data_IF_126417050979
#
_entry.id   IF_126417050979
#
_cell.length_a   1.000
_cell.length_b   1.000
_cell.length_c   1.000
_cell.angle_alpha   90.00
_cell.angle_beta   90.00
_cell.angle_gamma   90.00
#
_symmetry.space_group_name_H-M   'P 1'
#
loop_
_entity.id
_entity.type
_entity.pdbx_description
1 polymer ?
#
# COMPACT_ATOMS: atom_id res chain seq x y z
N UNK A 1 37.13 -102.47 -34.31
CA UNK A 1 37.87 -103.25 -35.17
C UNK A 1 38.37 -104.02 -34.16
N UNK A 2 38.33 -105.17 -33.94
CA UNK A 2 39.10 -106.29 -33.07
C UNK A 2 40.06 -107.07 -34.23
N UNK A 3 41.64 -107.26 -33.57
CA UNK A 3 42.43 -107.95 -33.87
C UNK A 3 42.00 -109.01 -34.28
N UNK A 4 42.33 -109.48 -36.00
CA UNK A 4 42.47 -110.49 -36.58
C UNK A 4 43.20 -111.50 -35.61
N UNK A 5 42.66 -112.27 -34.92
CA UNK A 5 43.40 -113.40 -34.29
C UNK A 5 44.14 -114.19 -35.69
N UNK A 6 45.16 -114.22 -35.92
CA UNK A 6 45.50 -115.64 -36.76
C UNK A 6 45.83 -116.18 -35.79
N UNK A 7 45.38 -117.31 -35.86
CA UNK A 7 45.53 -118.48 -34.56
C UNK A 7 47.20 -119.16 -34.50
N UNK A 8 47.45 -118.85 -33.11
CA UNK A 8 48.69 -119.09 -33.04
C UNK A 8 48.94 -120.19 -33.28
N UNK A 9 48.09 -121.47 -33.60
CA UNK A 9 48.43 -122.61 -34.20
C UNK A 9 48.67 -122.40 -35.73
N UNK A 10 48.10 -122.02 -36.25
CA UNK A 10 48.71 -121.71 -37.79
C UNK A 10 49.89 -121.01 -38.06
N UNK A 11 50.46 -120.11 -37.26
CA UNK A 11 51.26 -119.59 -37.15
C UNK A 11 52.68 -120.46 -36.91
N UNK A 12 52.36 -121.07 -35.99
CA UNK A 12 53.19 -122.37 -35.08
C UNK A 12 53.42 -123.34 -36.39
N UNK A 13 52.08 -123.57 -37.18
CA UNK A 13 52.84 -124.49 -38.00
C UNK A 13 53.28 -124.58 -39.52
N UNK A 14 52.74 -122.86 -40.14
CA UNK A 14 53.73 -122.42 -41.13
C UNK A 14 55.06 -122.40 -40.71
N UNK A 15 55.69 -122.06 -39.04
CA UNK A 15 56.96 -121.88 -39.42
C UNK A 15 57.37 -123.30 -38.39
N UNK A 16 56.86 -124.36 -38.28
CA UNK A 16 57.58 -125.64 -38.27
C UNK A 16 57.98 -126.31 -39.76
N UNK A 17 56.61 -125.77 -40.53
CA UNK A 17 57.48 -126.58 -41.90
C UNK A 17 58.78 -125.59 -42.50
N UNK A 18 58.82 -124.44 -42.89
CA UNK A 18 59.75 -123.63 -42.59
C UNK A 18 60.94 -124.17 -42.00
N UNK A 19 61.03 -124.39 -40.56
CA UNK A 19 62.25 -124.52 -40.02
C UNK A 19 62.64 -126.04 -39.76
N UNK A 20 61.64 -127.36 -40.21
CA UNK A 20 62.19 -128.57 -39.80
C UNK A 20 61.42 -129.40 -41.65
N UNK A 21 61.82 -128.49 -42.83
CA UNK A 21 60.92 -129.62 -44.28
C UNK A 21 61.89 -131.14 -44.20
N UNK A 22 61.04 -131.87 -45.20
CA UNK A 22 61.12 -133.41 -45.30
C UNK A 22 62.67 -133.60 -45.04
N UNK A 23 63.10 -134.62 -44.15
CA UNK A 23 64.24 -135.44 -43.71
C UNK A 23 64.88 -136.04 -44.76
N UNK A 24 64.43 -135.99 -46.36
CA UNK A 24 65.11 -136.82 -47.34
C UNK A 24 66.09 -135.75 -48.31
N UNK A 25 65.50 -134.47 -47.99
CA UNK A 25 66.39 -133.90 -48.86
C UNK A 25 67.82 -132.85 -48.45
N UNK A 26 68.70 -132.91 -48.48
CA UNK A 26 69.81 -132.10 -47.71
C UNK A 26 69.65 -130.77 -48.20
N UNK A 27 68.97 -130.37 -46.85
CA UNK A 27 68.78 -128.95 -47.00
C UNK A 27 70.52 -128.14 -47.20
N UNK A 28 70.74 -127.93 -48.22
CA UNK A 28 71.58 -127.43 -49.37
C UNK A 28 71.79 -125.85 -48.07
N UNK A 29 72.80 -125.46 -48.17
CA UNK A 29 73.49 -124.33 -47.35
C UNK A 29 72.50 -123.33 -48.25
N UNK A 30 72.57 -123.05 -49.19
CA UNK A 30 71.71 -122.10 -50.23
C UNK A 30 70.41 -121.61 -50.15
N UNK A 31 69.40 -122.56 -50.03
CA UNK A 31 68.10 -122.93 -49.35
C UNK A 31 68.39 -121.67 -48.00
N UNK A 32 68.90 -121.97 -47.14
CA UNK A 32 69.12 -121.39 -45.77
C UNK A 32 69.37 -120.13 -45.92
N UNK A 33 70.65 -119.57 -47.13
CA UNK A 33 70.95 -118.55 -47.35
C UNK A 33 69.93 -117.82 -47.90
N UNK A 34 69.29 -117.99 -48.96
CA UNK A 34 67.64 -117.25 -49.44
C UNK A 34 67.11 -117.13 -48.35
N UNK A 35 66.33 -118.14 -48.10
CA UNK A 35 65.31 -117.84 -46.18
C UNK A 35 65.76 -116.35 -45.60
N UNK A 36 67.37 -116.61 -44.92
CA UNK A 36 68.00 -116.01 -44.09
C UNK A 36 68.07 -114.76 -44.56
N UNK A 37 68.50 -114.60 -46.11
CA UNK A 37 67.92 -112.71 -47.04
C UNK A 37 66.65 -112.67 -46.61
N UNK A 38 65.17 -113.44 -46.67
CA UNK A 38 64.12 -113.14 -47.18
C UNK A 38 63.90 -112.43 -45.51
N UNK A 39 64.04 -113.10 -44.34
CA UNK A 39 64.41 -112.94 -42.98
C UNK A 39 64.93 -111.78 -42.69
N UNK A 40 66.07 -111.22 -43.28
CA UNK A 40 66.94 -110.41 -43.08
C UNK A 40 65.73 -109.15 -44.07
N UNK A 41 65.51 -109.45 -44.74
CA UNK A 41 65.08 -108.22 -45.48
C UNK A 41 63.20 -107.68 -44.87
N UNK A 42 62.69 -108.59 -44.36
CA UNK A 42 61.63 -108.41 -43.54
C UNK A 42 61.90 -107.83 -42.43
N UNK A 43 62.88 -107.89 -41.63
CA UNK A 43 63.53 -107.43 -40.47
C UNK A 43 63.80 -105.98 -40.50
N UNK A 44 64.59 -105.86 -41.78
CA UNK A 44 64.71 -104.04 -41.89
C UNK A 44 63.22 -103.72 -42.04
N UNK A 45 62.49 -104.17 -42.78
CA UNK A 45 60.68 -103.66 -43.29
C UNK A 45 60.33 -103.39 -41.84
N UNK A 46 60.39 -104.10 -40.73
CA UNK A 46 59.84 -104.01 -39.59
C UNK A 46 60.37 -103.23 -38.10
N UNK A 47 61.94 -102.87 -38.32
CA UNK A 47 62.85 -101.90 -38.34
C UNK A 47 62.16 -100.74 -39.07
N UNK A 48 61.83 -100.26 -39.93
CA UNK A 48 61.20 -98.99 -40.51
C UNK A 48 60.07 -98.94 -40.08
N UNK A 49 59.38 -100.00 -39.88
CA UNK A 49 57.95 -99.51 -39.31
C UNK A 49 57.86 -99.46 -38.15
N UNK A 50 58.91 -99.61 -36.96
CA UNK A 50 59.02 -99.28 -35.58
C UNK A 50 59.68 -97.78 -35.37
N UNK A 51 60.69 -97.51 -36.31
CA UNK A 51 60.70 -95.43 -36.64
C UNK A 51 59.66 -95.20 -36.69
N UNK A 52 58.49 -95.51 -37.73
CA UNK A 52 57.51 -94.92 -37.99
C UNK A 52 56.69 -95.04 -36.50
N UNK A 53 56.35 -95.71 -36.13
CA UNK A 53 55.28 -96.35 -34.79
C UNK A 53 56.06 -95.04 -34.21
N UNK A 54 57.03 -95.21 -33.73
CA UNK A 54 57.78 -94.11 -32.72
C UNK A 54 58.13 -92.90 -33.04
N UNK A 55 57.87 -92.38 -34.79
CA UNK A 55 57.93 -91.23 -34.69
C UNK A 55 56.14 -90.75 -34.64
N UNK A 56 54.95 -91.34 -34.56
CA UNK A 56 53.75 -91.36 -34.41
C UNK A 56 53.49 -91.02 -33.30
N UNK A 57 54.23 -91.80 -32.05
CA UNK A 57 53.83 -92.00 -30.48
C UNK A 57 54.53 -90.23 -30.70
N UNK A 58 55.56 -89.91 -30.98
CA UNK A 58 55.76 -88.38 -30.46
C UNK A 58 55.09 -87.20 -30.55
N UNK A 59 54.93 -87.97 -32.36
CA UNK A 59 53.38 -86.52 -32.64
C UNK A 59 52.82 -86.74 -31.92
N UNK A 60 52.14 -87.93 -31.65
CA UNK A 60 50.56 -87.83 -30.62
C UNK A 60 51.35 -87.56 -28.99
N UNK A 61 51.88 -87.57 -28.54
CA UNK A 61 52.15 -86.31 -27.42
C UNK A 61 52.68 -85.44 -27.55
N UNK A 62 52.82 -84.48 -28.90
CA UNK A 62 52.72 -83.36 -28.54
C UNK A 62 51.27 -82.99 -28.98
N UNK A 63 50.73 -83.71 -29.87
CA UNK A 63 48.98 -83.13 -30.04
C UNK A 63 48.18 -83.34 -28.79
N UNK A 64 48.94 -84.22 -27.80
CA UNK A 64 47.80 -84.64 -26.40
C UNK A 64 48.20 -82.53 -25.91
N UNK A 65 49.33 -82.80 -25.88
CA UNK A 65 49.99 -81.16 -25.16
C UNK A 65 49.43 -79.99 -25.77
N UNK A 66 49.56 -79.66 -26.84
CA UNK A 66 48.67 -78.71 -27.51
C UNK A 66 47.32 -78.70 -26.80
N UNK A 67 46.34 -80.12 -27.52
CA UNK A 67 45.20 -80.15 -26.55
C UNK A 67 44.84 -79.74 -25.01
N UNK A 68 45.72 -79.95 -24.34
CA UNK A 68 45.97 -79.40 -23.00
C UNK A 68 45.79 -77.91 -22.79
N UNK A 69 47.00 -77.15 -23.86
CA UNK A 69 47.00 -75.92 -23.77
C UNK A 69 45.83 -74.94 -24.57
N UNK A 70 45.20 -75.73 -25.61
CA UNK A 70 43.78 -75.36 -25.67
C UNK A 70 42.82 -75.16 -24.85
N UNK A 71 42.67 -76.60 -24.15
CA UNK A 71 41.55 -76.60 -23.04
C UNK A 71 41.66 -75.64 -22.16
N UNK A 72 42.70 -75.12 -21.90
CA UNK A 72 43.32 -74.07 -20.45
C UNK A 72 42.98 -72.18 -21.38
N UNK A 73 42.89 -72.33 -22.58
CA UNK A 73 42.53 -71.08 -23.14
C UNK A 73 41.28 -71.08 -23.21
N UNK A 74 40.83 -72.13 -23.63
CA UNK A 74 39.19 -71.96 -23.79
C UNK A 74 38.47 -71.77 -22.66
N UNK A 75 39.08 -72.62 -21.78
CA UNK A 75 38.53 -72.09 -20.18
C UNK A 75 38.91 -70.76 -19.78
N UNK A 76 39.70 -70.10 -19.86
CA UNK A 76 40.60 -68.87 -20.11
C UNK A 76 39.35 -67.37 -20.69
N UNK A 77 39.49 -68.19 -21.58
CA UNK A 77 38.10 -67.03 -22.90
C UNK A 77 36.70 -66.96 -21.94
N UNK A 78 35.96 -68.69 -21.52
CA UNK A 78 34.98 -68.36 -21.24
C UNK A 78 34.93 -67.60 -19.85
N UNK A 79 35.73 -67.50 -18.72
CA UNK A 79 36.10 -66.79 -17.87
C UNK A 79 35.97 -65.15 -18.23
N UNK A 80 36.49 -64.85 -19.30
CA UNK A 80 36.60 -63.33 -19.73
C UNK A 80 35.20 -63.05 -20.34
N UNK A 81 34.64 -64.01 -21.10
CA UNK A 81 33.28 -63.69 -21.57
C UNK A 81 32.28 -63.56 -20.46
N UNK A 82 31.90 -64.03 -19.67
CA UNK A 82 31.41 -63.97 -18.50
C UNK A 82 31.31 -62.79 -17.49
N UNK A 83 32.87 -62.14 -17.51
CA UNK A 83 32.86 -61.02 -17.02
C UNK A 83 32.60 -59.84 -17.64
N UNK A 84 32.45 -60.28 -19.17
CA UNK A 84 32.11 -58.99 -19.64
C UNK A 84 30.59 -58.96 -19.76
N UNK A 85 29.61 -60.48 -20.01
CA UNK A 85 28.21 -60.13 -19.45
C UNK A 85 27.82 -59.77 -18.69
N UNK A 86 28.35 -59.98 -17.19
CA UNK A 86 28.37 -58.91 -16.25
C UNK A 86 28.69 -57.44 -16.17
N UNK A 87 29.28 -56.99 -17.04
CA UNK A 87 29.51 -55.51 -17.23
C UNK A 87 28.32 -55.01 -17.98
N UNK A 88 27.80 -55.86 -19.18
CA UNK A 88 27.08 -55.25 -20.29
C UNK A 88 26.26 -55.54 -19.46
N UNK A 89 25.45 -56.01 -18.69
CA UNK A 89 24.42 -55.87 -17.86
C UNK A 89 24.13 -54.52 -17.04
N UNK A 90 25.27 -54.51 -16.07
CA UNK A 90 25.24 -53.33 -15.30
C UNK A 90 25.29 -51.91 -15.87
N UNK A 91 25.74 -52.25 -17.56
CA UNK A 91 25.84 -51.12 -18.41
C UNK A 91 24.77 -50.22 -18.86
N UNK A 92 23.66 -51.37 -18.86
CA UNK A 92 22.33 -51.68 -19.45
C UNK A 92 21.19 -50.96 -18.36
N UNK A 93 21.50 -51.14 -17.04
CA UNK A 93 20.89 -50.87 -16.24
C UNK A 93 21.53 -49.55 -15.90
N UNK A 94 22.67 -48.43 -15.86
CA UNK A 94 23.06 -47.34 -16.04
C UNK A 94 22.11 -46.98 -17.05
N UNK A 95 22.28 -46.98 -18.01
CA UNK A 95 21.92 -46.39 -19.51
C UNK A 95 20.28 -46.47 -19.27
N UNK A 96 19.41 -47.38 -18.47
CA UNK A 96 17.99 -47.25 -18.14
C UNK A 96 17.78 -46.43 -17.06
N UNK A 97 18.49 -45.42 -16.22
CA UNK A 97 18.30 -45.11 -15.55
C UNK A 97 19.01 -43.54 -15.59
N UNK A 98 19.99 -43.39 -16.67
CA UNK A 98 20.16 -42.10 -17.21
C UNK A 98 18.74 -41.92 -17.77
N UNK A 99 18.11 -42.77 -18.91
CA UNK A 99 17.17 -42.30 -19.94
C UNK A 99 15.78 -41.88 -18.84
N UNK A 100 15.76 -42.48 -17.98
CA UNK A 100 14.78 -41.86 -17.19
C UNK A 100 15.18 -41.11 -16.11
N UNK A 101 16.45 -40.41 -15.85
CA UNK A 101 16.77 -39.44 -15.23
C UNK A 101 16.34 -37.65 -16.68
N UNK A 102 17.01 -38.27 -17.60
CA UNK A 102 16.70 -37.08 -19.09
C UNK A 102 15.47 -37.44 -19.52
N UNK A 103 13.99 -38.10 -18.91
CA UNK A 103 12.98 -37.79 -19.23
C UNK A 103 11.96 -36.79 -18.62
N UNK A 104 13.20 -37.21 -16.86
CA UNK A 104 12.45 -35.63 -15.98
C UNK A 104 13.00 -34.51 -16.01
N UNK A 105 14.18 -34.38 -16.35
CA UNK A 105 14.94 -33.17 -16.79
C UNK A 105 14.06 -32.58 -18.02
N UNK A 106 13.54 -33.22 -18.74
CA UNK A 106 13.08 -32.81 -20.25
C UNK A 106 11.21 -31.84 -19.97
N UNK A 107 11.10 -32.87 -18.45
CA UNK A 107 9.40 -32.33 -18.02
C UNK A 107 9.60 -31.20 -17.07
N UNK A 108 10.62 -31.07 -16.17
CA UNK A 108 11.27 -29.66 -15.68
C UNK A 108 11.36 -28.73 -16.56
N UNK A 109 12.29 -29.07 -17.36
CA UNK A 109 12.49 -27.89 -18.89
C UNK A 109 11.59 -27.18 -19.09
N UNK A 110 10.29 -28.22 -19.70
CA UNK A 110 9.23 -27.64 -20.06
C UNK A 110 8.36 -26.80 -19.44
N UNK A 111 8.01 -27.40 -17.93
CA UNK A 111 7.60 -26.96 -17.04
C UNK A 111 8.28 -25.11 -16.90
N UNK A 112 9.57 -24.64 -16.63
CA UNK A 112 10.03 -24.00 -16.11
C UNK A 112 9.78 -23.10 -17.64
N UNK A 113 10.07 -23.23 -18.89
CA UNK A 113 9.25 -22.76 -20.31
C UNK A 113 7.98 -21.98 -19.82
N UNK A 114 7.08 -22.84 -19.39
CA UNK A 114 5.83 -22.00 -19.03
C UNK A 114 5.83 -21.27 -18.19
N UNK A 115 6.30 -21.47 -17.48
CA UNK A 115 6.09 -20.54 -16.01
C UNK A 115 7.09 -19.65 -16.74
N UNK A 116 8.36 -19.13 -17.38
CA UNK A 116 9.21 -18.14 -18.13
C UNK A 116 7.70 -17.06 -18.93
N UNK A 117 7.00 -17.91 -19.73
CA UNK A 117 6.14 -17.28 -20.46
C UNK A 117 5.09 -16.86 -19.35
N UNK A 118 4.91 -17.44 -18.56
CA UNK A 118 3.60 -16.48 -17.71
C UNK A 118 4.18 -15.54 -16.65
N UNK A 119 5.25 -15.22 -16.38
CA UNK A 119 6.29 -14.11 -15.87
C UNK A 119 6.39 -13.18 -17.15
N UNK A 120 6.49 -13.39 -18.35
CA UNK A 120 6.55 -12.31 -19.03
C UNK A 120 5.70 -11.27 -19.42
N UNK A 121 4.49 -12.40 -19.25
CA UNK A 121 3.17 -11.74 -19.78
C UNK A 121 2.51 -10.61 -18.59
N UNK A 122 2.86 -11.63 -17.36
CA UNK A 122 2.52 -10.70 -16.03
C UNK A 122 3.33 -9.29 -15.81
N UNK A 123 4.70 -9.40 -16.23
CA UNK A 123 5.74 -8.14 -16.76
C UNK A 123 4.92 -7.11 -17.63
N UNK A 124 4.82 -7.74 -18.72
CA UNK A 124 4.23 -6.71 -19.82
C UNK A 124 2.93 -6.08 -19.49
N UNK A 125 2.29 -6.89 -18.59
CA UNK A 125 0.66 -6.15 -18.23
C UNK A 125 0.51 -5.11 -17.34
N UNK A 126 2.03 -5.46 -16.47
CA UNK A 126 2.34 -4.65 -15.20
C UNK A 126 3.01 -3.14 -16.24
N UNK A 127 3.66 -3.60 -17.17
CA UNK A 127 4.05 -2.06 -17.80
C UNK A 127 3.03 -1.38 -18.29
N UNK A 128 1.96 -1.90 -19.19
CA UNK A 128 1.33 -1.19 -19.49
C UNK A 128 0.09 -0.48 -18.40
N UNK A 129 0.39 -1.27 -17.55
CA UNK A 129 -0.50 -0.31 -16.25
C UNK A 129 0.36 0.78 -15.76
N UNK A 130 1.76 0.82 -15.60
CA UNK A 130 2.50 1.62 -15.21
C UNK A 130 2.92 2.80 -16.10
N UNK A 131 2.63 2.39 -17.77
CA UNK A 131 2.15 3.40 -18.50
C UNK A 131 0.89 4.47 -18.09
N UNK A 132 -0.30 3.92 -17.94
CA UNK A 132 -1.69 3.93 -18.00
C UNK A 132 -1.50 5.03 -16.78
N UNK A 133 -0.76 4.79 -15.56
CA UNK A 133 -0.82 5.45 -14.25
C UNK A 133 -0.32 6.50 -14.28
N UNK A 134 1.31 6.72 -15.34
CA UNK A 134 2.27 7.45 -15.70
C UNK A 134 1.13 9.06 -16.32
N UNK A 135 -0.04 8.48 -17.46
CA UNK A 135 -0.60 9.52 -17.81
C UNK A 135 -1.58 10.06 -16.98
N UNK A 136 -2.35 9.20 -15.82
CA UNK A 136 -3.23 9.79 -14.71
C UNK A 136 -2.60 10.49 -14.07
N UNK A 137 -1.21 10.30 -13.37
CA UNK A 137 -0.28 11.27 -12.41
C UNK A 137 -0.50 12.75 -13.07
N UNK A 138 0.20 12.86 -14.22
CA UNK A 138 0.04 13.87 -14.90
C UNK A 138 -0.39 14.90 -15.49
N UNK A 139 -1.95 14.31 -15.42
CA UNK A 139 -3.30 15.21 -15.38
C UNK A 139 -3.47 15.30 -14.72
N UNK A 140 -3.50 14.61 -13.31
CA UNK A 140 -3.96 14.78 -11.98
C UNK A 140 -2.89 16.11 -11.33
N UNK A 141 -1.20 16.46 -11.65
CA UNK A 141 -0.43 16.92 -11.47
C UNK A 141 -0.65 18.76 -12.49
N UNK A 142 -1.31 18.17 -13.61
CA UNK A 142 -1.74 19.21 -14.31
C UNK A 142 -3.00 19.86 -13.97
N UNK A 143 -3.78 19.72 -13.32
CA UNK A 143 -5.24 19.99 -12.61
C UNK A 143 -5.10 20.35 -11.45
N UNK A 144 -4.24 19.52 -10.54
CA UNK A 144 -3.56 20.57 -9.00
C UNK A 144 -3.19 21.77 -9.43
N UNK A 145 -2.07 21.78 -10.44
CA UNK A 145 -1.36 23.06 -10.73
C UNK A 145 -2.74 24.60 -11.27
N UNK A 146 -3.84 23.71 -11.55
CA UNK A 146 -4.71 24.50 -12.57
C UNK A 146 -5.64 25.24 -11.18
N UNK A 147 -5.66 24.47 -10.27
CA UNK A 147 -6.50 24.81 -9.00
C UNK A 147 -5.58 25.36 -8.28
N UNK A 148 -4.88 25.22 -7.79
CA UNK A 148 -3.76 26.56 -7.31
C UNK A 148 -3.68 27.90 -7.65
N UNK A 149 -3.67 27.83 -9.16
CA UNK A 149 -3.69 29.16 -9.81
C UNK A 149 -5.42 29.68 -9.96
N UNK A 150 -6.00 29.01 -9.30
CA UNK A 150 -7.45 29.62 -9.27
C UNK A 150 -7.89 29.88 -8.07
N UNK A 151 -7.60 28.85 -6.86
CA UNK A 151 -7.73 29.46 -5.79
C UNK A 151 -6.72 30.91 -5.06
N UNK A 152 -5.53 31.04 -5.72
CA UNK A 152 -4.71 32.44 -5.56
C UNK A 152 -5.31 33.25 -6.31
N UNK A 153 -6.13 33.15 -7.13
CA UNK A 153 -6.94 34.28 -8.24
C UNK A 153 -8.36 35.06 -7.15
N UNK A 154 -8.46 33.69 -6.49
CA UNK A 154 -9.78 34.13 -5.69
C UNK A 154 -9.77 34.56 -4.52
N UNK A 155 -8.36 34.26 -3.92
CA UNK A 155 -7.72 34.87 -2.55
C UNK A 155 -7.54 36.11 -3.29
N UNK A 156 -6.62 36.37 -3.86
CA UNK A 156 -6.62 38.30 -4.02
C UNK A 156 -8.24 38.72 -4.58
N UNK A 157 -8.52 38.18 -5.03
CA UNK A 157 -9.82 39.15 -5.44
C UNK A 157 -10.85 39.55 -3.64
N UNK A 158 -10.82 38.41 -2.88
CA UNK A 158 -11.87 38.46 -1.86
C UNK A 158 -10.62 39.37 -0.94
N UNK A 159 -9.44 39.54 -0.62
CA UNK A 159 -8.81 40.67 -0.14
C UNK A 159 -9.22 41.97 -0.38
N UNK A 160 -8.97 41.58 -1.86
CA UNK A 160 -9.40 43.02 -2.93
C UNK A 160 -10.84 43.75 -2.07
N UNK A 161 -11.76 42.92 -2.42
CA UNK A 161 -13.13 43.53 -1.93
C UNK A 161 -13.18 43.67 -0.45
N UNK A 162 -12.44 42.72 0.18
CA UNK A 162 -12.69 42.89 1.71
C UNK A 162 -11.98 44.20 2.26
N UNK A 163 -11.01 44.80 1.17
CA UNK A 163 -10.25 46.06 1.71
C UNK A 163 -11.22 47.44 1.49
N UNK A 164 -12.34 46.94 0.28
CA UNK A 164 -13.05 48.42 -0.54
C UNK A 164 -14.25 47.86 0.24
N UNK A 165 -14.90 47.00 0.72
CA UNK A 165 -16.21 46.82 1.59
C UNK A 165 -15.64 47.41 3.23
N UNK A 166 -14.53 47.44 3.24
CA UNK A 166 -13.87 48.02 5.14
C UNK A 166 -13.97 49.36 5.02
N UNK A 167 -13.26 49.94 3.60
CA UNK A 167 -13.39 51.41 3.22
C UNK A 167 -15.01 52.36 2.90
N UNK A 168 -15.38 51.44 2.03
CA UNK A 168 -17.35 51.76 1.91
C UNK A 168 -18.03 51.72 3.52
N UNK A 169 -17.81 50.89 4.19
CA UNK A 169 -18.42 50.61 5.39
C UNK A 169 -17.52 51.98 6.21
N UNK A 170 -16.48 52.33 6.52
CA UNK A 170 -15.56 53.29 7.52
C UNK A 170 -16.48 54.37 6.68
N UNK A 171 -16.68 54.84 5.23
CA UNK A 171 -17.36 55.93 5.12
C UNK A 171 -18.63 56.32 5.48
N UNK A 172 -19.23 55.14 5.25
CA UNK A 172 -20.58 54.89 5.70
C UNK A 172 -21.44 55.69 7.53
N UNK A 173 -20.24 55.15 7.49
CA UNK A 173 -20.31 55.01 9.71
C UNK A 173 -19.82 56.68 9.85
N UNK A 174 -18.69 56.83 9.13
CA UNK A 174 -18.68 58.04 9.22
C UNK A 174 -19.84 59.08 9.11
N UNK A 175 -20.44 59.30 8.36
CA UNK A 175 -21.64 60.04 7.47
C UNK A 175 -22.90 59.51 8.42
N UNK A 176 -23.05 58.42 8.94
CA UNK A 176 -24.10 58.39 9.68
C UNK A 176 -23.91 58.95 11.31
N UNK A 177 -22.33 59.08 11.78
CA UNK A 177 -22.07 59.66 12.61
C UNK A 177 -22.59 61.15 12.64
N UNK A 178 -21.95 61.29 11.66
CA UNK A 178 -22.22 63.56 11.66
C UNK A 178 -23.54 63.48 11.52
N UNK A 179 -24.57 63.11 10.53
CA UNK A 179 -26.21 62.76 10.60
C UNK A 179 -26.21 63.06 11.82
N UNK A 180 -26.36 61.75 12.59
CA UNK A 180 -26.91 61.59 14.09
C UNK A 180 -26.45 62.83 14.68
N UNK A 181 -25.40 63.05 15.27
CA UNK A 181 -25.07 64.42 15.61
C UNK A 181 -25.72 65.47 15.45
N UNK A 182 -25.98 65.98 13.88
CA UNK A 182 -26.54 67.26 13.64
C UNK A 182 -27.45 67.36 14.08
N UNK A 183 -28.41 65.60 14.05
CA UNK A 183 -29.73 65.77 14.21
C UNK A 183 -29.82 65.63 15.40
N UNK A 184 -28.80 65.03 16.48
CA UNK A 184 -28.76 65.61 18.03
C UNK A 184 -29.11 67.12 18.56
N UNK A 185 -28.27 67.46 17.99
CA UNK A 185 -28.00 69.25 17.58
C UNK A 185 -29.18 69.83 17.78
N UNK A 186 -29.97 69.32 16.67
CA UNK A 186 -31.39 70.11 16.16
C UNK A 186 -32.45 69.70 17.06
N UNK A 187 -32.30 68.56 17.87
CA UNK A 187 -33.32 68.30 18.84
C UNK A 187 -32.86 68.87 20.20
N UNK A 188 -31.64 68.87 20.12
CA UNK A 188 -31.22 70.11 21.93
C UNK A 188 -32.23 71.21 21.63
N UNK A 189 -31.58 71.90 20.37
CA UNK A 189 -31.47 73.30 20.21
C UNK A 189 -33.43 73.67 20.14
N UNK A 190 -34.27 72.42 19.75
CA UNK A 190 -35.80 72.83 19.30
C UNK A 190 -36.02 72.78 21.04
N UNK A 191 -36.03 71.21 21.55
CA UNK A 191 -36.03 71.01 22.78
C UNK A 191 -35.90 72.91 23.94
N UNK A 192 -34.87 73.16 23.66
CA UNK A 192 -34.47 74.67 24.52
C UNK A 192 -35.05 75.33 24.04
N UNK A 193 -35.62 75.67 22.66
CA UNK A 193 -36.41 76.62 22.44
C UNK A 193 -37.89 76.44 22.94
N UNK A 194 -38.55 75.03 22.65
CA UNK A 194 -39.61 74.68 23.57
C UNK A 194 -39.79 74.94 25.32
N UNK A 195 -38.68 74.89 25.61
CA UNK A 195 -39.37 74.52 26.96
C UNK A 195 -38.60 76.05 28.12
N UNK A 196 -37.46 77.11 26.52
CA UNK A 196 -37.03 78.54 27.15
C UNK A 196 -38.16 79.30 28.38
N UNK A 197 -39.67 79.27 28.05
CA UNK A 197 -40.24 79.76 28.35
C UNK A 197 -40.84 79.29 29.69
N UNK A 198 -40.80 78.47 30.44
CA UNK A 198 -41.39 77.20 30.98
C UNK A 198 -40.24 77.42 32.53
N UNK A 199 -41.26 77.52 33.33
CA UNK A 199 -40.86 77.35 34.91
C UNK A 199 -41.16 76.45 35.53
N UNK A 200 -40.50 75.66 36.31
CA UNK A 200 -40.89 74.03 37.10
C UNK A 200 -41.24 75.38 38.66
N UNK A 201 -41.89 74.88 39.42
CA UNK A 201 -42.55 74.88 40.72
C UNK A 201 -42.34 73.68 41.34
N UNK A 202 -41.79 73.62 42.84
CA UNK A 202 -41.81 72.88 43.53
C UNK A 202 -42.27 73.21 45.01
N UNK A 203 -42.43 72.24 46.02
CA UNK A 203 -43.14 72.59 47.03
C UNK A 203 -44.44 72.62 47.60
N UNK A 204 -45.09 72.59 45.79
CA UNK A 204 -46.73 73.90 46.06
C UNK A 204 -47.30 72.52 46.35
N UNK A 205 -48.38 72.37 47.50
CA UNK A 205 -49.18 71.26 48.32
C UNK A 205 -49.74 71.01 47.22
N UNK A 206 -50.37 69.81 46.85
CA UNK A 206 -51.38 69.23 46.04
C UNK A 206 -53.19 69.04 46.42
N UNK A 207 -53.57 69.36 45.81
CA UNK A 207 -55.43 69.17 46.01
C UNK A 207 -55.92 68.25 45.08
N UNK A 208 -57.41 67.43 45.79
CA UNK A 208 -57.91 66.86 44.63
C UNK A 208 -58.71 67.58 43.83
N UNK A 209 -58.51 67.60 42.56
CA UNK A 209 -59.32 68.44 41.39
C UNK A 209 -58.91 70.26 41.77
N UNK A 210 -57.33 70.33 41.87
CA UNK A 210 -57.21 71.76 41.52
C UNK A 210 -57.03 72.36 40.43
N UNK A 211 -57.57 73.96 40.53
CA UNK A 211 -57.40 74.62 39.38
C UNK A 211 -55.88 74.80 38.74
N UNK A 212 -54.61 74.42 38.63
CA UNK A 212 -53.27 74.47 38.46
C UNK A 212 -52.95 75.77 37.83
N UNK A 213 -53.38 75.95 37.46
CA UNK A 213 -52.85 77.22 36.96
C UNK A 213 -53.46 78.25 37.83
N UNK A 214 -54.80 78.69 38.61
CA UNK A 214 -54.71 79.25 39.90
C UNK A 214 -54.00 79.37 40.64
N UNK A 215 -53.74 78.34 41.34
CA UNK A 215 -52.85 77.76 42.48
C UNK A 215 -51.27 78.64 41.93
N UNK A 216 -51.09 78.48 40.68
CA UNK A 216 -49.64 79.19 40.38
C UNK A 216 -49.39 80.56 40.73
N UNK A 217 -51.03 81.16 39.96
CA UNK A 217 -51.24 82.59 39.98
C UNK A 217 -51.01 83.05 41.57
N UNK A 218 -51.78 82.46 42.64
CA UNK A 218 -51.88 82.63 43.58
C UNK A 218 -50.52 82.63 44.28
N UNK A 219 -50.08 81.69 44.11
CA UNK A 219 -48.59 81.59 44.80
C UNK A 219 -47.80 82.44 44.00
N UNK A 220 -47.67 83.14 43.05
CA UNK A 220 -47.13 84.11 42.30
C UNK A 220 -47.33 85.77 43.21
N UNK A 221 -48.78 85.67 43.45
CA UNK A 221 -49.45 86.84 43.60
C UNK A 221 -49.01 86.78 45.50
N UNK A 222 -49.19 85.65 45.99
CA UNK A 222 -48.81 85.77 47.70
C UNK A 222 -47.19 85.35 48.27
N UNK A 223 -46.37 84.88 47.57
CA UNK A 223 -45.03 84.40 48.17
C UNK A 223 -43.89 85.16 47.18
N UNK A 224 -44.27 85.53 45.61
CA UNK A 224 -43.44 86.26 45.13
C UNK A 224 -43.89 88.06 45.25
N UNK A 225 -44.94 88.64 45.49
CA UNK A 225 -45.19 89.81 45.87
C UNK A 225 -45.76 90.36 44.50
N UNK A 226 -45.92 89.68 43.39
CA UNK A 226 -46.28 90.36 42.05
C UNK A 226 -47.39 90.00 41.83
N UNK A 227 -48.44 91.57 41.77
CA UNK A 227 -50.07 91.81 41.69
C UNK A 227 -50.56 91.79 40.32
N UNK A 228 -49.40 91.83 39.38
CA UNK A 228 -50.02 91.81 37.94
C UNK A 228 -50.59 91.40 37.65
N UNK A 229 -51.16 91.47 36.24
CA UNK A 229 -51.82 90.16 35.33
C UNK A 229 -50.84 89.70 34.43
N UNK A 230 -50.87 87.96 34.88
CA UNK A 230 -49.64 87.65 34.23
C UNK A 230 -50.43 86.57 33.06
N UNK A 231 -50.31 86.56 32.13
CA UNK A 231 -50.94 85.09 31.44
C UNK A 231 -49.84 83.76 31.05
N UNK A 232 -50.58 83.30 31.80
CA UNK A 232 -49.88 81.78 31.15
C UNK A 232 -50.46 80.78 30.30
N UNK A 233 -49.37 80.20 29.37
CA UNK A 233 -49.86 79.24 28.54
C UNK A 233 -50.28 78.11 29.67
N UNK A 234 -49.85 76.68 28.84
CA UNK A 234 -50.55 75.43 29.70
C UNK A 234 -49.35 75.39 30.74
N UNK A 235 -50.30 74.89 31.62
CA UNK A 235 -49.77 74.79 33.51
C UNK A 235 -50.42 73.62 33.79
N UNK A 236 -49.62 72.80 34.16
CA UNK A 236 -49.81 70.94 34.52
C UNK A 236 -48.88 70.65 35.31
N UNK A 237 -49.23 69.49 36.63
CA UNK A 237 -48.76 69.00 37.40
C UNK A 237 -48.14 67.73 36.60
N UNK A 238 -46.48 68.13 37.18
CA UNK A 238 -45.55 66.82 36.55
C UNK A 238 -45.24 66.01 37.51
N UNK A 239 -45.43 64.33 36.13
CA UNK A 239 -44.99 62.96 36.82
C UNK A 239 -46.30 62.48 37.24
N UNK A 240 -46.13 60.84 37.03
CA UNK A 240 -47.48 60.28 37.04
C UNK A 240 -47.47 59.69 38.67
N UNK A 241 -48.93 60.15 39.12
CA UNK A 241 -49.69 59.51 40.72
C UNK A 241 -49.36 58.69 41.32
N UNK A 242 -48.63 57.75 40.91
CA UNK A 242 -48.47 56.49 41.38
C UNK A 242 -46.91 56.66 42.20
N UNK A 243 -46.38 57.49 41.88
CA UNK A 243 -45.01 58.02 42.42
C UNK A 243 -45.48 58.98 44.11
N UNK A 244 -46.49 59.73 43.95
CA UNK A 244 -46.91 60.64 45.15
C UNK A 244 -46.90 59.47 46.14
N UNK A 245 -47.13 58.57 46.19
CA UNK A 245 -46.92 57.73 47.37
C UNK A 245 -46.19 57.29 48.25
N UNK A 246 -45.08 57.15 47.76
CA UNK A 246 -43.40 56.72 48.44
C UNK A 246 -42.53 57.85 49.16
N UNK A 247 -43.03 58.93 48.97
CA UNK A 247 -41.77 59.55 49.60
C UNK A 247 -42.62 61.48 50.55
N UNK A 248 -43.98 61.43 50.00
CA UNK A 248 -44.72 62.37 50.66
C UNK A 248 -44.28 64.02 50.19
N UNK A 249 -44.25 63.62 48.93
CA UNK A 249 -43.77 65.27 48.40
C UNK A 249 -44.61 65.77 47.79
N UNK A 250 -45.04 66.71 47.06
CA UNK A 250 -46.13 67.22 46.54
C UNK A 250 -45.49 67.66 44.58
N UNK A 251 -46.03 67.03 43.89
CA UNK A 251 -45.60 66.94 42.36
C UNK A 251 -45.05 68.46 42.00
N UNK A 252 -43.88 68.52 41.30
CA UNK A 252 -43.82 69.87 40.61
C UNK A 252 -44.93 70.24 39.39
N UNK A 253 -45.29 71.67 39.38
CA UNK A 253 -46.22 72.03 38.50
C UNK A 253 -44.98 73.00 37.42
N UNK A 254 -44.98 72.13 36.24
CA UNK A 254 -44.86 73.30 35.45
C UNK A 254 -45.42 73.87 34.62
N UNK A 255 -44.84 75.10 34.51
CA UNK A 255 -45.85 76.07 34.21
C UNK A 255 -44.92 77.20 32.61
N UNK A 256 -45.70 77.41 31.33
CA UNK A 256 -45.77 78.15 30.51
C UNK A 256 -46.10 79.38 30.38
N UNK A 257 -44.81 80.02 30.45
CA UNK A 257 -45.03 81.89 30.44
C UNK A 257 -45.25 82.51 28.84
N UNK A 258 -46.34 82.95 28.38
CA UNK A 258 -46.89 83.51 27.50
C UNK A 258 -45.67 84.68 26.74
N UNK A 259 -45.46 85.50 27.81
CA UNK A 259 -44.26 86.53 27.60
C UNK A 259 -43.18 86.19 28.51
N UNK A 260 -42.02 86.46 27.97
CA UNK A 260 -40.85 86.66 28.54
C UNK A 260 -40.18 87.54 29.76
N UNK A 261 -41.30 88.52 29.68
CA UNK A 261 -40.86 90.00 30.47
C UNK A 261 -41.49 88.83 31.82
N UNK A 262 -42.20 88.40 31.85
CA UNK A 262 -43.13 88.19 32.66
C UNK A 262 -42.39 86.92 33.50
N UNK A 263 -41.80 86.02 32.84
CA UNK A 263 -40.67 84.71 33.60
C UNK A 263 -39.63 85.80 33.77
N UNK A 264 -38.74 86.48 33.43
CA UNK A 264 -38.12 86.80 34.00
C UNK A 264 -37.92 87.92 35.14
N UNK A 265 -39.51 88.80 35.11
CA UNK A 265 -39.78 89.34 36.37
C UNK A 265 -39.60 88.43 37.54
N UNK A 266 -40.91 86.99 37.56
CA UNK A 266 -40.85 85.95 38.38
C UNK A 266 -39.26 85.84 38.91
N UNK A 267 -38.56 85.28 38.19
CA UNK A 267 -36.99 84.68 38.11
C UNK A 267 -36.75 86.17 39.08
N UNK A 268 -36.57 86.91 38.62
CA UNK A 268 -36.07 87.85 39.87
C UNK A 268 -36.25 88.13 41.01
N UNK A 269 -37.79 87.45 41.00
CA UNK A 269 -38.62 87.81 42.76
C UNK A 269 -38.31 86.49 43.20
N UNK A 270 -37.57 85.39 42.53
CA UNK A 270 -37.44 83.81 43.26
C UNK A 270 -36.28 83.89 44.36
N UNK A 271 -35.60 84.89 44.58
CA UNK A 271 -34.84 84.60 45.66
C UNK A 271 -35.47 84.89 46.93
N UNK A 272 -36.99 85.65 46.74
CA UNK A 272 -37.68 85.81 48.02
C UNK A 272 -37.55 84.32 48.68
N UNK A 273 -37.60 83.41 47.91
CA UNK A 273 -38.20 81.75 48.37
C UNK A 273 -37.20 80.91 49.54
N UNK A 274 -36.01 81.55 49.01
CA UNK A 274 -34.44 81.34 49.72
C UNK A 274 -34.98 81.21 50.87
N UNK A 275 -34.95 80.06 51.58
CA UNK A 275 -35.18 79.80 53.32
C UNK A 275 -36.63 79.06 53.49
N UNK A 276 -38.21 79.25 52.24
CA UNK A 276 -38.74 78.41 52.18
C UNK A 276 -38.31 77.43 51.90
N UNK A 277 -39.97 76.20 52.11
CA UNK A 277 -40.23 75.02 51.68
C UNK A 277 -40.25 74.70 49.77
N UNK A 278 -40.43 76.11 49.39
CA UNK A 278 -40.84 76.23 48.00
C UNK A 278 -39.33 76.34 46.92
N UNK A 279 -39.54 75.94 46.11
CA UNK A 279 -37.97 75.89 44.95
C UNK A 279 -39.28 76.47 43.37
N UNK A 280 -38.12 77.20 42.90
CA UNK A 280 -38.41 77.58 41.12
C UNK A 280 -37.32 77.34 40.19
N UNK A 281 -37.72 76.51 39.86
CA UNK A 281 -36.24 76.54 38.30
C UNK A 281 -36.51 76.28 36.64
N UNK A 282 -35.67 76.64 35.92
CA UNK A 282 -36.44 77.11 34.86
C UNK A 282 -36.50 75.22 34.29
N UNK A 283 -36.92 74.99 33.38
CA UNK A 283 -36.59 73.74 32.64
C UNK A 283 -35.60 73.43 31.73
N UNK A 284 -34.72 72.20 31.87
CA UNK A 284 -33.84 72.57 31.31
C UNK A 284 -33.76 70.95 30.64
N UNK A 285 -33.78 70.75 29.04
CA UNK A 285 -33.22 69.71 28.02
C UNK A 285 -32.43 68.62 29.14
N UNK A 286 -32.69 67.11 29.15
CA UNK A 286 -32.05 66.29 29.02
C UNK A 286 -31.81 65.98 30.95
N UNK A 287 -32.33 66.74 31.80
CA UNK A 287 -32.79 66.72 33.04
C UNK A 287 -33.97 66.52 33.69
N UNK A 288 -34.39 65.21 33.88
CA UNK A 288 -35.09 64.48 34.35
C UNK A 288 -35.28 63.82 35.77
#
# INVERSE_FOLDING_TARGET
MEPSQTDTSTVLTESRDVLYGDPSQDITLQNVYQLLINMNGRLTSIETGMTQVTQMNRTLSTLAKNFSELKTKVNEVESKVQKINVRCEKSESEISQIKTQHGNLDKQLKNLHVNNKEVNNNLQSLSDFMDDFKVKHDNNVKDVKQIRSSVSRVANDLDDRTTELRSEIKSALSGAREEHEELRNKVIDLQCRSMKNNLVFTGIQESEHENTEQVVKDFIRKELHISDWIELGNVHRFGSGARAGKRGRPRPIVTRFIFYKDLARVLSNTYRLKGKSFGSQPTIPGRN
#
